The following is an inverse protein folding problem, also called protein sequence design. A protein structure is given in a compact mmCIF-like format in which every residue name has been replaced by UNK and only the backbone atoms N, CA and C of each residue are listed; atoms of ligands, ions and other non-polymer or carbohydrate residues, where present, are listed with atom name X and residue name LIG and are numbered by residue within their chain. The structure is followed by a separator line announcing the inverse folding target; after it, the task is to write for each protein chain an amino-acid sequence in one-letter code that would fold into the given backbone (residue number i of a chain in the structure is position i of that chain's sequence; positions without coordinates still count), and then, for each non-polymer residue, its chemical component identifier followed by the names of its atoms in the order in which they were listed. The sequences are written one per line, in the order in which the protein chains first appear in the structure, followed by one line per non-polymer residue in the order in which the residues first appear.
data_IF_177905767892
#
_entry.id   IF_177905767892
#
_cell.length_a   1.000
_cell.length_b   1.000
_cell.length_c   1.000
_cell.angle_alpha   90.00
_cell.angle_beta   90.00
_cell.angle_gamma   90.00
#
_symmetry.space_group_name_H-M   'P 1'
#
loop_
_entity.id
_entity.type
_entity.pdbx_description
1 polymer ?
#
# COMPACT_ATOMS: atom_id res chain seq x y z
N UNK A 1 -6.88 3.71 -8.98
CA UNK A 1 -5.90 4.75 -8.81
C UNK A 1 -7.06 5.70 -7.32
N UNK A 2 -5.88 6.69 -7.27
CA UNK A 2 -6.65 7.76 -6.02
C UNK A 2 -7.10 9.31 -6.85
N UNK A 3 -8.29 9.65 -5.88
CA UNK A 3 -8.98 10.79 -6.77
C UNK A 3 -9.00 11.68 -5.04
N UNK A 4 -8.38 12.85 -4.92
CA UNK A 4 -8.23 13.39 -3.81
C UNK A 4 -9.49 14.54 -3.99
N UNK A 5 -10.05 14.84 -3.37
CA UNK A 5 -11.07 16.01 -3.11
C UNK A 5 -11.23 16.80 -1.98
N UNK A 6 -11.85 17.71 -2.03
CA UNK A 6 -11.73 18.67 -0.23
C UNK A 6 -12.78 18.11 0.04
N UNK A 7 -14.04 18.11 -0.44
CA UNK A 7 -15.34 17.06 0.38
C UNK A 7 -15.37 16.22 -0.05
N UNK A 8 -16.47 15.49 1.05
CA UNK A 8 -17.39 14.07 0.91
C UNK A 8 -17.95 14.16 -0.71
N UNK A 9 -18.69 14.81 -0.66
CA UNK A 9 -19.99 15.35 -2.31
C UNK A 9 -19.20 15.60 -3.34
N UNK A 10 -17.93 16.43 -3.34
CA UNK A 10 -16.91 16.48 -4.39
C UNK A 10 -16.22 15.32 -4.68
N UNK A 11 -15.93 14.15 -3.70
CA UNK A 11 -15.85 13.14 -3.91
C UNK A 11 -17.25 11.48 -4.89
N UNK A 12 -17.80 12.10 -4.07
CA UNK A 12 -18.90 11.49 -4.38
C UNK A 12 -19.71 11.80 -6.20
N UNK A 13 -19.42 12.89 -6.05
CA UNK A 13 -19.64 13.63 -7.73
C UNK A 13 -18.97 12.81 -8.70
N UNK A 14 -17.45 12.62 -8.33
CA UNK A 14 -16.87 11.85 -9.51
C UNK A 14 -16.74 10.70 -9.67
N UNK A 15 -17.79 9.96 -9.21
CA UNK A 15 -18.03 8.62 -10.11
C UNK A 15 -19.04 9.34 -11.36
N UNK A 16 -19.57 10.04 -11.49
CA UNK A 16 -20.45 10.50 -12.49
C UNK A 16 -19.38 11.14 -13.50
N UNK A 17 -18.85 11.53 -13.56
CA UNK A 17 -17.71 12.40 -14.23
C UNK A 17 -16.53 11.25 -14.84
N UNK A 18 -15.71 10.06 -14.10
CA UNK A 18 -15.15 8.93 -13.78
C UNK A 18 -15.44 7.87 -15.24
N UNK A 19 -16.90 7.32 -14.63
CA UNK A 19 -17.85 6.23 -15.49
C UNK A 19 -17.72 6.64 -16.86
N UNK A 20 -18.57 8.05 -17.55
CA UNK A 20 -18.15 7.77 -19.14
C UNK A 20 -16.53 7.86 -19.62
N UNK A 21 -15.69 8.34 -18.83
CA UNK A 21 -14.14 8.36 -19.26
C UNK A 21 -13.82 6.79 -19.39
N UNK A 22 -14.10 6.02 -18.19
CA UNK A 22 -13.40 4.37 -17.68
C UNK A 22 -14.02 3.96 -18.91
N UNK A 23 -15.25 4.25 -19.12
CA UNK A 23 -16.07 3.20 -20.00
C UNK A 23 -15.31 3.35 -21.59
N UNK A 24 -15.34 4.14 -21.85
CA UNK A 24 -14.78 4.69 -23.57
C UNK A 24 -13.35 4.23 -23.88
N UNK A 25 -12.74 3.64 -22.46
CA UNK A 25 -11.37 3.12 -22.85
C UNK A 25 -12.03 1.27 -22.00
N UNK A 26 -12.42 1.32 -22.13
CA UNK A 26 -13.31 -0.39 -21.57
C UNK A 26 -12.78 -0.66 -20.37
N UNK A 27 -12.87 0.20 -19.53
CA UNK A 27 -12.74 0.21 -18.08
C UNK A 27 -14.44 0.37 -17.10
N UNK A 28 -14.50 -0.29 -16.02
CA UNK A 28 -15.30 0.01 -15.27
C UNK A 28 -14.77 0.10 -13.65
N UNK A 29 -15.58 0.91 -12.80
CA UNK A 29 -15.31 0.81 -11.64
C UNK A 29 -15.62 -0.54 -10.78
N UNK A 30 -15.16 -1.17 -10.17
CA UNK A 30 -15.45 -2.03 -9.47
C UNK A 30 -15.74 -1.47 -8.22
N UNK A 31 -17.20 -1.75 -7.59
CA UNK A 31 -17.61 -1.09 -6.62
C UNK A 31 -17.65 -1.13 -5.21
N UNK A 32 -16.85 -2.59 -5.40
CA UNK A 32 -16.87 -3.46 -4.17
C UNK A 32 -15.37 -3.13 -3.45
N UNK A 33 -14.76 -2.75 -4.27
CA UNK A 33 -13.25 -2.17 -4.39
C UNK A 33 -12.78 -1.27 -4.06
N UNK A 34 -14.03 0.14 -4.80
CA UNK A 34 -14.10 1.72 -4.32
C UNK A 34 -14.47 1.75 -3.08
N UNK A 35 -13.67 3.02 -2.47
CA UNK A 35 -14.02 3.44 -1.21
C UNK A 35 -13.40 4.93 -1.03
N UNK A 36 -15.15 5.72 -0.69
CA UNK A 36 -14.68 6.88 -0.50
C UNK A 36 -14.24 7.06 1.53
N UNK A 37 -12.90 7.40 2.00
CA UNK A 37 -12.36 7.61 3.16
C UNK A 37 -12.04 9.28 3.10
N UNK A 38 -11.74 9.78 4.57
CA UNK A 38 -11.27 10.71 4.88
C UNK A 38 -9.98 10.20 5.32
N UNK A 39 -8.73 11.16 4.88
CA UNK A 39 -7.65 11.23 5.06
C UNK A 39 -6.77 11.02 6.56
N UNK A 40 -7.61 11.19 7.19
CA UNK A 40 -6.96 11.25 8.64
C UNK A 40 -7.45 9.99 9.39
N UNK A 41 -8.67 8.78 8.99
CA UNK A 41 -8.70 7.34 8.98
C UNK A 41 -7.15 6.96 8.17
N UNK A 42 -6.94 7.24 7.11
CA UNK A 42 -6.22 6.91 6.52
C UNK A 42 -5.92 5.50 5.45
N UNK A 43 -5.03 5.33 4.52
CA UNK A 43 -5.19 4.38 3.61
C UNK A 43 -4.58 3.75 2.84
N UNK A 44 -4.25 2.40 2.74
CA UNK A 44 -2.94 1.97 1.77
C UNK A 44 -2.64 2.40 0.81
N UNK A 45 -2.04 3.04 0.00
CA UNK A 45 -1.53 2.60 -1.83
C UNK A 45 0.04 2.48 -1.81
N UNK A 46 -0.13 1.39 -2.96
CA UNK A 46 1.21 1.10 -3.78
C UNK A 46 2.44 0.49 -2.71
N UNK A 47 2.07 0.19 -1.15
CA UNK A 47 2.82 -0.24 -0.24
C UNK A 47 2.95 0.53 0.48
N UNK A 48 2.32 2.14 0.38
CA UNK A 48 2.63 2.80 2.20
C UNK A 48 1.01 3.52 2.28
N UNK A 49 1.33 3.27 3.51
CA UNK A 49 -0.13 4.15 4.39
C UNK A 49 0.06 5.47 4.45
N UNK A 50 -1.17 6.16 4.01
CA UNK A 50 -1.07 7.61 3.89
C UNK A 50 -2.13 8.00 5.28
N UNK A 51 -1.77 8.79 5.85
CA UNK A 51 -2.81 9.46 6.87
C UNK A 51 -2.61 10.56 7.65
N UNK A 52 -3.41 11.42 7.65
CA UNK A 52 -3.51 12.67 8.12
C UNK A 52 -3.62 12.71 9.87
N UNK A 53 -2.78 13.71 10.34
CA UNK A 53 -3.00 13.27 11.81
C UNK A 53 -2.85 15.36 12.13
N UNK A 54 -3.37 15.50 13.03
CA UNK A 54 -3.36 16.61 14.14
C UNK A 54 -2.53 16.64 15.09
N UNK A 55 -1.78 17.37 14.90
CA UNK A 55 -0.43 17.73 15.95
C UNK A 55 -0.55 18.69 16.40
N UNK A 56 0.17 19.40 17.58
CA UNK A 56 0.33 20.27 18.31
C UNK A 56 0.66 21.61 17.43
N UNK A 57 1.35 21.22 16.39
CA UNK A 57 2.14 22.51 15.38
C UNK A 57 1.13 22.46 14.32
N UNK A 58 -0.21 21.95 14.34
CA UNK A 58 -1.26 22.26 13.47
C UNK A 58 -0.96 20.37 12.69
N UNK A 59 -1.76 20.72 11.00
CA UNK A 59 -2.00 19.13 10.24
C UNK A 59 -0.76 18.83 9.76
N UNK A 60 -0.71 17.92 9.84
CA UNK A 60 0.81 16.60 8.84
C UNK A 60 0.23 15.55 8.44
N UNK A 61 0.36 15.40 7.18
CA UNK A 61 0.57 13.94 6.54
C UNK A 61 1.49 13.64 6.51
N UNK A 62 1.49 11.79 7.26
CA UNK A 62 2.54 11.13 7.44
C UNK A 62 2.38 10.35 6.15
N UNK A 63 3.51 9.23 5.55
CA UNK A 63 3.42 8.66 4.59
C UNK A 63 4.36 7.22 5.39
N UNK A 64 4.13 6.13 5.92
CA UNK A 64 4.96 5.84 6.25
C UNK A 64 4.52 3.77 5.29
N UNK A 65 5.30 3.38 5.02
CA UNK A 65 5.30 1.94 4.95
C UNK A 65 4.10 0.87 5.58
N UNK A 66 3.58 0.49 4.50
CA UNK A 66 2.61 -0.09 5.01
C UNK A 66 2.49 -1.63 5.84
N UNK A 67 1.53 -1.96 7.14
CA UNK A 67 1.94 -2.84 7.75
C UNK A 67 2.08 -4.52 6.47
N UNK A 68 1.67 -4.55 5.92
CA UNK A 68 1.62 -5.51 4.66
C UNK A 68 3.16 -5.31 4.22
N UNK A 69 3.82 -4.19 3.32
CA UNK A 69 4.81 -4.06 3.05
C UNK A 69 5.93 -4.39 4.16
N UNK A 70 6.01 -3.42 5.48
CA UNK A 70 6.73 -4.29 6.30
C UNK A 70 6.77 -5.49 6.63
N UNK A 71 5.94 -6.25 6.88
CA UNK A 71 5.72 -7.81 6.81
C UNK A 71 6.32 -8.72 5.88
N UNK A 72 5.62 -8.12 4.70
CA UNK A 72 6.38 -8.88 3.61
C UNK A 72 8.29 -8.48 3.57
N UNK A 73 8.64 -7.03 3.64
CA UNK A 73 9.95 -7.15 3.36
C UNK A 73 10.81 -7.85 4.83
N UNK A 74 9.76 -8.32 5.82
CA UNK A 74 10.88 -9.28 6.69
C UNK A 74 10.90 -11.00 6.87
N UNK A 75 9.37 -10.82 6.02
CA UNK A 75 9.64 -12.46 5.37
C UNK A 75 10.84 -12.67 4.65
N UNK A 76 10.92 -11.70 3.49
CA UNK A 76 12.06 -11.84 2.30
C UNK A 76 13.64 -11.92 3.12
N UNK A 77 13.58 -10.79 4.19
CA UNK A 77 15.01 -10.91 5.35
C UNK A 77 15.12 -12.39 5.52
N UNK A 78 14.42 -12.76 6.40
CA UNK A 78 14.30 -14.24 7.10
C UNK A 78 14.10 -15.62 6.05
N UNK A 79 13.54 -15.18 4.91
CA UNK A 79 14.10 -16.39 3.94
C UNK A 79 15.14 -16.04 3.36
N UNK A 80 15.54 -15.17 2.78
CA UNK A 80 17.37 -14.90 2.13
C UNK A 80 18.37 -15.61 3.77
N UNK A 81 17.84 -15.14 4.35
CA UNK A 81 19.02 -15.60 5.86
C UNK A 81 18.78 -16.88 5.96
N UNK A 82 17.68 -17.68 6.34
CA UNK A 82 17.67 -18.77 6.22
C UNK A 82 18.51 -20.04 4.72
N UNK A 83 18.38 -19.12 3.53
CA UNK A 83 18.67 -20.28 2.37
C UNK A 83 20.01 -19.85 2.35
N UNK A 84 20.91 -18.71 3.27
CA UNK A 84 22.54 -18.36 3.28
C UNK A 84 22.91 -19.53 4.38
N UNK A 85 22.18 -19.65 5.44
CA UNK A 85 22.71 -20.51 5.86
C UNK A 85 22.93 -22.11 6.40
N UNK A 86 21.80 -22.33 5.14
CA UNK A 86 21.47 -23.74 4.49
C UNK A 86 22.50 -23.90 3.93
N UNK A 87 23.30 -22.93 2.93
CA UNK A 87 24.12 -23.37 1.96
C UNK A 87 25.79 -23.26 2.97
N UNK A 88 26.00 -22.33 3.80
CA UNK A 88 26.80 -22.56 4.84
C UNK A 88 26.92 -24.05 5.29
N UNK A 89 26.05 -24.66 5.69
CA UNK A 89 25.79 -25.75 6.19
C UNK A 89 26.52 -27.07 4.93
N UNK A 90 26.01 -26.85 4.10
CA UNK A 90 26.38 -27.68 3.06
C UNK A 90 27.79 -27.66 2.97
N UNK A 91 27.88 -26.69 2.56
CA UNK A 91 29.54 -26.29 1.96
C UNK A 91 30.63 -26.36 3.01
N UNK A 92 30.24 -25.90 4.53
CA UNK A 92 31.27 -26.75 5.39
C UNK A 92 31.28 -28.07 5.54
N UNK A 93 30.32 -28.77 5.24
CA UNK A 93 30.05 -30.12 5.42
C UNK A 93 30.68 -31.16 3.86
N UNK A 94 31.22 -30.28 2.95
CA UNK A 94 31.97 -30.55 1.75
C UNK A 94 32.95 -30.55 1.63
N UNK A 95 33.56 -28.77 2.66
CA UNK A 95 35.06 -29.34 3.06
C UNK A 95 35.62 -30.16 4.02
N UNK A 96 34.74 -31.16 4.48
CA UNK A 96 35.02 -32.02 5.41
C UNK A 96 35.62 -33.62 5.08
N UNK A 97 35.39 -33.53 4.04
CA UNK A 97 35.35 -34.56 3.27
C UNK A 97 36.62 -34.28 2.30
#
# INVERSE_FOLDING_TARGET
FVVVCKTKEQAMSRYERLEPYLTQRGLTLAEDKTKVMHISEGFDFLGFNLRQYNTNNGIHLFIKPSKASVKKARETIKNVFMQLNIRNCINNHLKDC
#
